data_IF_444314936180
#
_entry.id   IF_444314936180
#
_cell.length_a   1.000
_cell.length_b   1.000
_cell.length_c   1.000
_cell.angle_alpha   90.00
_cell.angle_beta   90.00
_cell.angle_gamma   90.00
#
_symmetry.space_group_name_H-M   'P 1'
#
loop_
_entity.id
_entity.type
_entity.pdbx_description
1 polymer ?
#
# COMPACT_ATOMS: atom_id res chain seq x y z
N UNK A 1 -11.22 -17.08 19.47
CA UNK A 1 -10.72 -16.79 18.10
C UNK A 1 -9.95 -15.93 18.05
N UNK A 2 -8.34 -15.90 17.60
CA UNK A 2 -7.30 -15.12 17.19
C UNK A 2 -7.42 -15.13 15.92
N UNK A 3 -7.51 -13.59 15.13
CA UNK A 3 -7.14 -12.97 14.21
C UNK A 3 -5.72 -12.22 13.86
N UNK A 4 -4.94 -11.93 13.06
CA UNK A 4 -3.85 -10.90 12.82
C UNK A 4 -4.50 -10.44 10.97
N UNK A 5 -4.57 -9.20 11.55
CA UNK A 5 -5.19 -8.31 9.95
C UNK A 5 -3.63 -7.27 10.01
N UNK A 6 -2.88 -7.39 8.98
CA UNK A 6 -1.58 -6.73 8.59
C UNK A 6 -1.81 -5.62 6.92
N UNK A 7 -1.60 -4.89 6.65
CA UNK A 7 -1.61 -3.76 5.82
C UNK A 7 -0.14 -3.52 5.94
N UNK A 8 0.47 -3.65 4.68
CA UNK A 8 1.78 -3.40 4.81
C UNK A 8 2.36 -3.84 3.34
N UNK A 9 3.92 -3.22 3.37
CA UNK A 9 5.05 -3.63 1.89
C UNK A 9 5.64 -5.43 1.58
N UNK A 10 5.35 -6.02 0.99
CA UNK A 10 6.30 -6.96 0.93
C UNK A 10 7.82 -6.60 0.68
N UNK A 11 8.45 -7.25 1.79
CA UNK A 11 10.27 -6.77 2.06
C UNK A 11 10.81 -7.70 0.74
N UNK A 12 10.37 -8.94 0.42
CA UNK A 12 10.98 -9.24 -1.02
C UNK A 12 10.06 -9.73 -2.01
N UNK A 13 10.57 -10.48 -3.02
CA UNK A 13 9.61 -11.40 -3.65
C UNK A 13 8.60 -12.60 -3.06
N UNK A 14 7.96 -13.46 -3.28
CA UNK A 14 6.96 -15.11 -2.27
C UNK A 14 7.86 -16.01 -3.15
N UNK A 15 7.91 -16.83 -2.52
CA UNK A 15 8.34 -18.30 -3.07
C UNK A 15 7.59 -19.06 -2.78
N UNK A 16 7.03 -20.07 -3.83
CA UNK A 16 5.97 -21.01 -4.31
C UNK A 16 6.84 -22.57 -4.18
N UNK A 17 6.36 -23.23 -2.88
CA UNK A 17 6.69 -24.42 -2.83
C UNK A 17 5.55 -25.23 -2.74
N UNK A 18 5.32 -26.76 -3.18
CA UNK A 18 4.72 -28.10 -3.02
C UNK A 18 4.62 -28.35 -1.98
N UNK A 19 3.98 -28.68 -1.14
CA UNK A 19 4.08 -29.70 -0.01
C UNK A 19 3.21 -30.56 0.00
N UNK A 20 2.87 -32.37 -0.06
CA UNK A 20 2.25 -33.13 0.20
C UNK A 20 0.93 -32.58 -0.98
N UNK A 21 1.22 -32.10 -2.00
CA UNK A 21 0.01 -31.99 -3.03
C UNK A 21 -0.39 -30.77 -3.07
N UNK A 22 -0.10 -29.66 -1.80
CA UNK A 22 -0.79 -28.68 -2.14
C UNK A 22 0.07 -27.24 -1.83
N UNK A 23 0.18 -25.91 -2.76
CA UNK A 23 0.99 -25.27 -2.71
C UNK A 23 0.78 -24.32 -1.50
N UNK A 24 2.08 -23.80 -1.04
CA UNK A 24 2.38 -23.34 -0.16
C UNK A 24 3.05 -22.05 -0.63
N UNK A 25 2.50 -20.24 -0.54
CA UNK A 25 3.44 -19.22 -1.14
C UNK A 25 3.48 -18.47 0.39
N UNK A 26 4.98 -18.29 0.39
CA UNK A 26 5.32 -17.64 1.49
C UNK A 26 5.81 -16.20 1.40
N UNK A 27 5.92 -15.24 2.28
CA UNK A 27 6.22 -13.83 1.81
C UNK A 27 6.08 -13.55 2.94
N UNK A 28 7.03 -12.24 3.06
CA UNK A 28 7.61 -11.33 4.52
C UNK A 28 6.50 -10.47 4.52
N UNK A 29 5.77 -9.52 5.09
CA UNK A 29 4.65 -8.10 5.08
C UNK A 29 5.71 -7.32 6.21
N UNK A 30 5.87 -6.18 5.90
CA UNK A 30 6.57 -4.74 6.78
C UNK A 30 5.69 -4.24 6.93
N UNK A 31 5.18 -4.17 7.86
CA UNK A 31 4.29 -2.85 8.45
C UNK A 31 4.84 -1.81 9.10
N UNK A 32 4.74 -0.50 8.43
CA UNK A 32 5.75 0.39 9.18
C UNK A 32 4.93 1.32 9.95
N UNK A 33 4.81 1.79 11.02
CA UNK A 33 4.37 3.12 11.83
C UNK A 33 5.71 4.16 12.72
N UNK A 34 4.55 4.98 12.21
CA UNK A 34 5.44 6.33 13.37
C UNK A 34 4.77 6.70 14.27
N UNK A 35 5.27 6.97 15.44
CA UNK A 35 5.07 7.55 16.77
C UNK A 35 6.08 8.11 17.05
N UNK A 36 5.36 9.18 18.14
CA UNK A 36 5.94 10.30 19.17
C UNK A 36 6.57 9.10 20.33
N UNK A 37 8.21 9.30 20.90
CA UNK A 37 8.26 8.75 21.91
C UNK A 37 7.93 10.09 23.18
N UNK A 38 8.62 9.32 24.62
CA UNK A 38 8.20 9.87 25.82
C UNK A 38 8.72 11.39 25.62
N UNK A 39 10.31 11.63 24.81
CA UNK A 39 10.62 12.96 24.81
C UNK A 39 10.31 13.68 23.53
N UNK A 40 9.01 13.41 22.83
CA UNK A 40 8.56 14.14 21.68
C UNK A 40 9.22 14.19 20.19
N UNK A 41 9.87 13.02 20.08
CA UNK A 41 10.56 12.63 18.85
C UNK A 41 10.25 11.33 18.12
N UNK A 42 9.93 11.76 16.53
CA UNK A 42 9.34 11.10 15.71
C UNK A 42 10.29 9.70 16.01
N UNK A 43 9.71 8.75 15.83
CA UNK A 43 10.35 6.96 16.21
C UNK A 43 10.11 6.66 14.87
N UNK A 44 10.30 5.71 14.19
CA UNK A 44 9.62 5.18 12.85
C UNK A 44 9.92 3.13 13.71
N UNK A 45 8.73 2.45 13.62
CA UNK A 45 8.66 1.08 13.62
C UNK A 45 8.69 0.00 12.64
N UNK A 46 9.05 -0.79 12.53
CA UNK A 46 8.67 -1.47 11.38
C UNK A 46 8.70 -3.12 12.08
N UNK A 47 7.29 -3.55 11.80
CA UNK A 47 6.78 -5.20 12.39
C UNK A 47 7.37 -5.85 11.33
N UNK A 48 7.83 -6.57 11.19
CA UNK A 48 8.02 -8.11 9.98
C UNK A 48 6.67 -8.96 10.49
N UNK A 49 5.86 -9.60 9.41
CA UNK A 49 5.00 -10.71 9.77
C UNK A 49 5.44 -11.93 8.62
N UNK A 50 6.05 -13.08 8.86
CA UNK A 50 6.47 -13.93 8.03
C UNK A 50 4.57 -15.12 7.61
N UNK A 51 4.96 -14.37 6.30
CA UNK A 51 3.30 -15.39 5.91
C UNK A 51 2.99 -16.69 4.95
N UNK A 52 2.60 -17.59 5.45
CA UNK A 52 2.56 -18.61 4.52
C UNK A 52 0.59 -19.15 4.06
N UNK A 53 0.76 -18.54 2.87
CA UNK A 53 -0.58 -18.77 2.54
C UNK A 53 -0.93 -20.09 1.62
N UNK A 54 -1.66 -20.78 2.26
CA UNK A 54 -2.09 -22.47 1.54
C UNK A 54 -3.17 -22.11 0.61
N UNK A 55 -2.42 -23.11 -0.52
CA UNK A 55 -3.74 -23.08 -1.40
C UNK A 55 -3.22 -23.95 -2.63
N UNK A 56 -4.47 -24.37 -3.19
CA UNK A 56 -4.37 -25.64 -4.13
C UNK A 56 -3.53 -25.40 -5.57
N UNK A 57 -2.61 -26.37 -5.75
CA UNK A 57 -1.49 -25.78 -6.67
C UNK A 57 -2.14 -25.39 -8.27
N UNK A 58 -3.12 -25.38 -8.51
CA UNK A 58 -3.51 -24.57 -9.94
C UNK A 58 -4.34 -23.07 -9.68
N UNK A 59 -4.09 -23.15 -7.74
CA UNK A 59 -4.78 -21.63 -7.64
C UNK A 59 -3.30 -20.68 -6.95
N UNK A 60 -2.22 -20.87 -7.75
CA UNK A 60 -0.75 -19.99 -7.53
C UNK A 60 -0.93 -18.64 -8.13
N UNK A 61 -1.77 -18.08 -8.61
CA UNK A 61 -1.89 -17.26 -10.17
C UNK A 61 -1.42 -15.55 -9.25
N UNK A 62 -1.52 -15.55 -7.98
CA UNK A 62 -1.73 -14.68 -7.05
C UNK A 62 -0.22 -14.13 -6.64
N UNK A 63 0.48 -15.42 -6.85
CA UNK A 63 2.17 -15.07 -6.51
C UNK A 63 3.06 -14.39 -7.61
N UNK A 64 2.25 -14.36 -8.70
CA UNK A 64 3.15 -13.24 -9.96
C UNK A 64 3.15 -11.88 -9.34
N UNK A 65 1.84 -11.46 -8.82
CA UNK A 65 1.71 -9.83 -8.28
C UNK A 65 2.30 -9.83 -6.65
N UNK A 66 3.14 -10.73 -5.78
CA UNK A 66 3.41 -10.71 -4.70
C UNK A 66 5.00 -10.88 -4.57
N UNK A 67 5.45 -9.07 -5.36
CA UNK A 67 6.69 -9.04 -5.64
C UNK A 67 7.20 -7.74 -4.79
N UNK A 68 8.67 -7.87 -4.49
CA UNK A 68 9.17 -7.07 -3.64
C UNK A 68 8.33 -5.45 -3.24
N UNK A 69 8.10 -4.88 -2.24
CA UNK A 69 7.57 -3.76 -2.69
C UNK A 69 5.63 -3.65 -2.63
N UNK A 70 5.15 -4.42 -3.40
CA UNK A 70 3.86 -4.38 -3.46
C UNK A 70 3.46 -4.11 -2.15
N UNK A 71 2.40 -3.80 -1.87
CA UNK A 71 1.48 -2.84 -0.75
C UNK A 71 0.22 -4.05 -0.73
N UNK A 72 -0.12 -4.69 0.38
CA UNK A 72 -0.83 -5.81 0.18
C UNK A 72 -1.75 -5.43 1.93
N UNK A 73 -2.81 -6.48 1.99
CA UNK A 73 -3.76 -6.80 3.04
C UNK A 73 -3.66 -7.99 3.22
N UNK A 74 -3.81 -8.92 4.25
CA UNK A 74 -3.43 -9.87 5.12
C UNK A 74 -4.17 -10.26 5.61
N UNK A 75 -4.72 -11.20 6.01
CA UNK A 75 -5.45 -11.98 6.94
C UNK A 75 -5.38 -13.42 7.19
N UNK A 76 -5.08 -13.63 8.92
CA UNK A 76 -4.92 -15.29 8.97
C UNK A 76 -4.78 -15.30 10.43
N UNK A 77 -4.04 -16.47 10.52
CA UNK A 77 -3.64 -16.92 12.49
C UNK A 77 -2.13 -16.58 12.81
N UNK A 78 -2.48 -15.41 13.70
CA UNK A 78 -1.14 -15.55 14.20
C UNK A 78 -0.21 -16.94 14.84
N UNK A 79 0.83 -17.09 14.85
CA UNK A 79 1.67 -17.58 15.49
C UNK A 79 3.22 -17.28 15.93
N UNK A 80 3.20 -17.29 17.15
CA UNK A 80 4.50 -16.64 17.74
C UNK A 80 6.05 -17.92 17.72
N UNK A 81 6.96 -17.76 17.32
CA UNK A 81 8.06 -18.95 17.19
C UNK A 81 9.39 -18.01 18.07
N UNK A 82 9.79 -18.96 18.92
CA UNK A 82 11.01 -18.50 19.40
C UNK A 82 11.71 -19.41 18.93
N UNK A 83 13.24 -18.62 18.59
CA UNK A 83 14.22 -19.50 18.19
C UNK A 83 15.86 -18.98 18.79
N UNK A 84 16.90 -19.68 18.23
CA UNK A 84 18.06 -19.19 18.60
C UNK A 84 18.79 -18.79 17.13
N UNK A 85 19.23 -17.30 16.83
CA UNK A 85 20.22 -17.39 16.03
C UNK A 85 20.96 -17.71 15.80
N UNK A 86 21.58 -17.56 14.57
CA UNK A 86 23.03 -17.83 14.14
C UNK A 86 24.21 -17.70 15.57
N UNK A 87 23.68 -16.55 16.18
CA UNK A 87 25.00 -15.85 17.34
C UNK A 87 24.38 -16.54 18.14
N UNK A 88 23.77 -17.61 18.31
CA UNK A 88 23.29 -18.18 19.96
C UNK A 88 22.45 -17.44 20.79
N UNK A 89 21.99 -16.41 20.38
CA UNK A 89 21.05 -15.43 21.18
C UNK A 89 19.30 -15.49 20.98
N UNK A 90 18.51 -16.02 21.90
CA UNK A 90 17.10 -15.80 21.70
C UNK A 90 16.37 -14.63 20.41
N UNK A 91 15.85 -15.49 20.08
CA UNK A 91 15.12 -14.30 19.11
C UNK A 91 13.67 -15.01 18.59
N UNK A 92 12.81 -13.96 18.23
CA UNK A 92 11.16 -14.58 17.90
C UNK A 92 10.83 -13.72 16.64
N UNK A 93 9.92 -14.60 16.36
CA UNK A 93 9.22 -14.17 14.63
C UNK A 93 7.88 -14.21 15.03
N UNK A 94 7.17 -13.40 14.41
CA UNK A 94 5.83 -13.42 13.95
C UNK A 94 5.31 -14.22 13.14
N UNK A 95 4.67 -15.41 13.50
CA UNK A 95 4.22 -15.59 11.72
C UNK A 95 2.45 -15.75 11.81
N UNK A 96 2.15 -16.30 10.59
CA UNK A 96 0.34 -16.11 10.39
C UNK A 96 0.46 -17.00 9.13
N UNK A 97 -0.22 -18.09 9.81
CA UNK A 97 -1.05 -18.38 8.37
C UNK A 97 -2.30 -17.96 7.92
N UNK A 98 -2.09 -17.34 6.72
CA UNK A 98 -2.86 -16.56 5.38
C UNK A 98 -4.47 -17.20 5.06
N UNK A 99 -5.16 -16.74 5.47
CA UNK A 99 -6.31 -17.64 4.55
C UNK A 99 -6.93 -16.44 3.87
N UNK A 100 -6.41 -15.60 3.51
CA UNK A 100 -7.07 -13.95 2.63
C UNK A 100 -5.88 -12.90 2.35
N UNK A 101 -5.58 -12.68 1.75
CA UNK A 101 -4.77 -12.12 0.82
C UNK A 101 -5.34 -10.87 -0.54
N UNK A 102 -4.78 -9.89 -0.28
CA UNK A 102 -5.41 -8.56 -0.78
C UNK A 102 -4.51 -7.69 -1.63
N UNK A 103 -4.31 -7.83 -3.00
CA UNK A 103 -3.34 -7.08 -3.66
C UNK A 103 -4.14 -5.10 -3.05
N UNK A 104 -3.31 -4.50 -2.88
CA UNK A 104 -3.30 -3.04 -2.30
C UNK A 104 -2.47 -2.14 -3.40
N UNK A 105 -3.11 -0.91 -3.65
CA UNK A 105 -2.54 0.21 -4.45
C UNK A 105 -3.00 -0.19 -5.99
N UNK A 106 -3.18 1.27 -6.65
CA UNK A 106 -3.88 0.88 -8.27
C UNK A 106 -2.55 0.66 -9.10
N UNK A 107 -3.23 0.06 -9.68
CA UNK A 107 -1.93 -0.21 -10.93
C UNK A 107 -1.94 1.18 -11.91
N UNK A 108 -0.97 1.92 -11.14
CA UNK A 108 -0.01 2.43 -12.70
C UNK A 108 -0.18 2.12 -14.28
N UNK A 109 -1.53 2.03 -14.61
CA UNK A 109 -1.90 1.51 -15.97
C UNK A 109 -0.82 2.76 -16.63
N UNK A 110 0.37 2.72 -16.34
CA UNK A 110 1.54 3.30 -17.57
C UNK A 110 1.48 2.92 -19.02
N UNK A 111 -0.36 2.50 -19.47
CA UNK A 111 -0.71 2.54 -20.70
C UNK A 111 -0.78 3.67 -21.35
N UNK A 112 0.68 4.69 -22.38
CA UNK A 112 1.09 5.35 -22.73
C UNK A 112 0.16 4.69 -24.25
N UNK A 113 -0.99 5.43 -24.43
CA UNK A 113 -1.91 5.54 -25.54
C UNK A 113 -2.25 6.76 -26.33
N UNK A 114 -1.27 7.26 -26.97
CA UNK A 114 -2.03 8.31 -27.02
C UNK A 114 -3.03 8.38 -28.46
N UNK A 115 -3.99 9.14 -28.04
CA UNK A 115 -5.12 9.80 -29.44
C UNK A 115 -5.41 10.96 -29.16
N UNK A 116 -4.37 12.14 -29.96
CA UNK A 116 -5.06 13.13 -29.97
C UNK A 116 -6.20 13.33 -30.52
N UNK A 117 -6.96 13.61 -30.29
CA UNK A 117 -8.48 13.72 -31.31
C UNK A 117 -8.36 15.91 -31.22
N UNK A 118 -7.88 16.06 -31.99
CA UNK A 118 -7.91 17.63 -32.48
C UNK A 118 -9.04 18.20 -32.99
N UNK A 119 -10.10 18.93 -31.85
CA UNK A 119 -11.70 19.70 -32.59
C UNK A 119 -10.52 20.85 -32.13
N UNK A 120 -9.92 21.33 -33.65
CA UNK A 120 -9.80 22.55 -33.88
C UNK A 120 -11.57 22.88 -33.93
N UNK A 121 -11.53 24.06 -32.57
CA UNK A 121 -12.58 25.16 -32.85
C UNK A 121 -12.10 26.23 -33.10
N UNK A 122 -12.06 27.09 -34.06
CA UNK A 122 -12.03 28.38 -34.85
C UNK A 122 -12.96 29.68 -34.22
N UNK A 123 -12.29 30.14 -33.43
CA UNK A 123 -13.51 31.61 -33.15
C UNK A 123 -13.57 32.81 -34.11
N UNK A 124 -14.92 32.61 -34.27
CA UNK A 124 -15.27 33.96 -35.41
C UNK A 124 -15.19 34.86 -34.90
N UNK A 125 -14.80 35.78 -35.26
CA UNK A 125 -14.99 37.38 -35.15
C UNK A 125 -15.93 38.35 -34.24
N UNK A 126 -15.91 38.42 -33.70
CA UNK A 126 -17.41 40.04 -33.07
C UNK A 126 -16.84 40.84 -32.12
N UNK A 127 -16.92 41.76 -33.19
CA UNK A 127 -16.09 43.11 -32.31
C UNK A 127 -17.04 43.88 -31.65
N UNK A 128 -16.77 44.53 -30.16
CA UNK A 128 -17.34 45.37 -29.69
C UNK A 128 -17.16 45.98 -28.04
N UNK A 129 -16.67 47.15 -28.22
CA UNK A 129 -15.86 47.63 -27.14
C UNK A 129 -16.69 48.08 -26.19
N UNK A 130 -16.53 48.00 -25.06
CA UNK A 130 -17.28 49.04 -23.65
C UNK A 130 -16.54 48.99 -22.97
N UNK A 131 -15.88 50.32 -22.84
CA UNK A 131 -15.12 50.88 -21.36
C UNK A 131 -15.80 51.51 -20.32
N UNK A 132 -15.77 50.77 -19.65
CA UNK A 132 -15.87 51.20 -17.78
C UNK A 132 -15.11 50.85 -16.98
N UNK A 133 -14.59 51.63 -16.82
CA UNK A 133 -13.52 52.14 -15.37
C UNK A 133 -14.05 52.23 -13.87
N UNK A 134 -14.63 51.52 -12.85
CA UNK A 134 -14.02 52.35 -11.33
C UNK A 134 -14.14 51.23 -10.33
N UNK A 135 -13.02 50.80 -10.04
CA UNK A 135 -12.75 51.41 -8.53
C UNK A 135 -13.04 50.86 -7.15
N UNK A 136 -12.38 50.43 -6.29
CA UNK A 136 -12.31 50.23 -5.17
C UNK A 136 -12.90 49.09 -4.29
N UNK A 137 -11.58 48.19 -3.58
CA UNK A 137 -11.35 48.33 -2.07
C UNK A 137 -12.15 46.72 -1.50
N UNK A 138 -11.25 46.20 -0.99
CA UNK A 138 -11.88 46.01 0.46
C UNK A 138 -12.30 44.73 0.60
N UNK A 139 -12.37 43.75 1.15
CA UNK A 139 -12.07 42.92 2.84
C UNK A 139 -12.48 41.39 2.44
N UNK A 140 -11.22 40.90 2.86
CA UNK A 140 -11.26 39.42 3.35
C UNK A 140 -11.84 39.48 4.68
N UNK A 141 -13.02 38.91 4.70
CA UNK A 141 -13.05 37.80 6.24
C UNK A 141 -12.21 36.23 6.34
N UNK A 142 -11.38 36.51 7.57
CA UNK A 142 -11.24 35.73 8.41
C UNK A 142 -12.21 34.72 8.44
N UNK A 143 -11.94 33.03 7.98
CA UNK A 143 -12.53 32.10 8.28
C UNK A 143 -11.68 31.57 9.22
N UNK A 144 -12.19 31.72 10.98
CA UNK A 144 -11.93 30.70 11.64
C UNK A 144 -12.86 29.48 12.00
N UNK A 145 -11.96 28.75 11.34
CA UNK A 145 -12.38 27.08 11.16
C UNK A 145 -11.80 26.32 12.98
N UNK A 146 -12.66 26.05 14.20
CA UNK A 146 -12.45 25.21 14.42
C UNK A 146 -12.38 24.31 14.88
N UNK A 147 -11.32 23.57 14.69
CA UNK A 147 -10.76 22.24 14.87
C UNK A 147 -9.16 21.91 14.79
#
# INVERSE_FOLDING_TARGET
MIKLQIIGHLGGDCTTNEVSGRAVINFNVAHSEKFKDAQGNLVDKTTWVRCAYWTDTNRTGIAQYLKKGQLIYAEGNPEAEAYMNKENQAAATLKMNVFRVQLLGSKNDNQGGGSQQNTSYQPSSGSSNVNHNVGSQAEEPADDLPF
#
